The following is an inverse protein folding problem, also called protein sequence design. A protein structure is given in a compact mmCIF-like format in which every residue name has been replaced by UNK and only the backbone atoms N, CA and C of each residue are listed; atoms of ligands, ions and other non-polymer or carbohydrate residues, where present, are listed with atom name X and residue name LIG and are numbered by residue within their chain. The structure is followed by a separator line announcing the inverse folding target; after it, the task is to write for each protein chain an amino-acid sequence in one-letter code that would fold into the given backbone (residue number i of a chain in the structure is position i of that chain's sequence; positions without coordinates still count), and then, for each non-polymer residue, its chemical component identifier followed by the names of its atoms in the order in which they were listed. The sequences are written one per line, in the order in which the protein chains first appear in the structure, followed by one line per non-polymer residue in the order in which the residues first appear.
data_IF_945793416189
#
_entry.id   IF_945793416189
#
_cell.length_a   1.000
_cell.length_b   1.000
_cell.length_c   1.000
_cell.angle_alpha   90.00
_cell.angle_beta   90.00
_cell.angle_gamma   90.00
#
_symmetry.space_group_name_H-M   'P 1'
#
loop_
_entity.id
_entity.type
_entity.pdbx_description
1 polymer ?
#
# COMPACT_ATOMS: atom_id res chain seq x y z
N UNK A 1 21.00 -60.13 -4.95
CA UNK A 1 19.53 -59.94 -5.54
C UNK A 1 19.77 -59.28 -6.55
N UNK A 2 19.27 -59.43 -7.91
CA UNK A 2 19.37 -58.71 -9.20
C UNK A 2 18.58 -57.48 -9.18
N UNK A 3 19.03 -56.32 -8.65
CA UNK A 3 17.98 -55.47 -9.00
C UNK A 3 17.80 -55.23 -10.61
N UNK A 4 18.40 -55.91 -11.55
CA UNK A 4 17.92 -55.78 -12.95
C UNK A 4 17.52 -56.96 -13.93
N UNK A 5 16.85 -57.83 -12.53
CA UNK A 5 16.49 -58.92 -13.11
C UNK A 5 14.69 -58.57 -13.67
N UNK A 6 13.89 -57.64 -12.95
CA UNK A 6 12.61 -57.89 -13.92
C UNK A 6 13.13 -56.94 -15.38
N UNK A 7 14.22 -55.76 -15.40
CA UNK A 7 14.35 -55.10 -16.30
C UNK A 7 14.86 -55.93 -17.72
N UNK A 8 15.63 -57.15 -17.31
CA UNK A 8 15.78 -58.24 -18.62
C UNK A 8 14.77 -59.05 -18.51
N UNK A 9 13.78 -58.78 -17.90
CA UNK A 9 12.67 -60.04 -17.95
C UNK A 9 11.70 -59.45 -19.00
N UNK A 10 11.61 -58.30 -18.81
CA UNK A 10 10.67 -57.42 -19.91
C UNK A 10 11.68 -57.29 -21.49
N UNK A 11 12.68 -57.00 -20.96
CA UNK A 11 13.89 -56.66 -22.88
C UNK A 11 13.90 -58.27 -23.45
N UNK A 12 13.53 -59.57 -22.88
CA UNK A 12 13.66 -60.51 -23.78
C UNK A 12 12.52 -61.07 -24.15
N UNK A 13 11.45 -60.19 -24.07
CA UNK A 13 9.76 -60.15 -24.16
C UNK A 13 9.29 -59.57 -25.80
N UNK A 14 9.95 -58.19 -25.39
CA UNK A 14 9.81 -57.10 -26.56
C UNK A 14 9.91 -57.10 -27.75
N UNK A 15 10.02 -56.78 -28.93
CA UNK A 15 10.16 -57.18 -30.42
C UNK A 15 10.96 -55.66 -30.47
N UNK A 16 12.04 -55.53 -31.20
CA UNK A 16 12.74 -54.21 -31.13
C UNK A 16 12.34 -52.99 -31.59
N UNK A 17 11.22 -52.64 -32.33
CA UNK A 17 10.39 -51.42 -32.44
C UNK A 17 10.04 -50.92 -30.56
N UNK A 18 9.64 -51.88 -29.94
CA UNK A 18 8.97 -51.81 -28.92
C UNK A 18 9.83 -51.41 -27.66
N UNK A 19 11.10 -51.88 -27.65
CA UNK A 19 12.29 -51.13 -27.23
C UNK A 19 13.15 -49.82 -26.73
N UNK A 20 12.85 -49.36 -28.47
CA UNK A 20 13.03 -48.01 -28.81
C UNK A 20 12.00 -47.25 -28.08
N UNK A 21 10.42 -47.78 -28.05
CA UNK A 21 9.58 -46.79 -27.66
C UNK A 21 9.54 -46.47 -26.15
N UNK A 22 9.81 -47.34 -25.44
CA UNK A 22 10.12 -47.47 -24.22
C UNK A 22 10.82 -46.66 -23.77
N UNK A 23 12.46 -46.34 -24.30
CA UNK A 23 13.29 -45.33 -24.24
C UNK A 23 12.67 -44.14 -24.18
N UNK A 24 11.74 -44.08 -26.03
CA UNK A 24 11.04 -42.32 -26.37
C UNK A 24 10.71 -41.87 -24.92
N UNK A 25 9.50 -43.04 -24.43
CA UNK A 25 9.03 -42.38 -23.03
C UNK A 25 9.46 -42.37 -22.30
N UNK A 26 10.66 -42.92 -22.01
CA UNK A 26 11.31 -42.69 -20.29
C UNK A 26 11.85 -41.32 -20.36
N UNK A 27 12.25 -40.90 -21.74
CA UNK A 27 12.54 -39.17 -22.41
C UNK A 27 11.51 -38.28 -22.47
N UNK A 28 10.38 -38.76 -22.31
CA UNK A 28 9.01 -38.32 -23.20
C UNK A 28 8.34 -37.62 -21.57
N UNK A 29 8.17 -38.27 -20.80
CA UNK A 29 8.01 -37.99 -19.31
C UNK A 29 8.70 -36.81 -18.76
N UNK A 30 10.00 -36.60 -18.20
CA UNK A 30 10.40 -35.85 -17.51
C UNK A 30 10.02 -34.00 -18.63
N UNK A 31 10.42 -34.79 -19.78
CA UNK A 31 10.33 -33.28 -21.04
C UNK A 31 8.98 -32.83 -21.00
N UNK A 32 7.73 -33.62 -20.77
CA UNK A 32 6.15 -32.58 -21.04
C UNK A 32 6.15 -32.13 -19.33
N UNK A 33 6.57 -33.02 -18.62
CA UNK A 33 6.55 -32.84 -17.20
C UNK A 33 7.26 -31.44 -17.09
N UNK A 34 8.64 -31.17 -17.39
CA UNK A 34 9.33 -29.62 -17.70
C UNK A 34 8.67 -28.71 -18.41
N UNK A 35 7.92 -28.89 -19.37
CA UNK A 35 7.20 -27.87 -20.44
C UNK A 35 5.96 -27.79 -19.83
N UNK A 36 5.11 -28.92 -19.00
CA UNK A 36 4.27 -28.17 -18.42
C UNK A 36 4.26 -27.43 -16.85
N UNK A 37 5.70 -27.37 -16.16
CA UNK A 37 6.02 -27.08 -15.23
C UNK A 37 6.33 -25.28 -15.68
N UNK A 38 6.92 -24.89 -16.65
CA UNK A 38 7.38 -24.02 -17.25
C UNK A 38 6.01 -22.97 -17.64
N UNK A 39 5.33 -24.03 -18.26
CA UNK A 39 3.81 -23.38 -18.75
C UNK A 39 3.18 -22.68 -17.79
N UNK A 40 3.20 -23.33 -16.49
CA UNK A 40 2.94 -23.15 -15.08
C UNK A 40 3.03 -21.98 -14.66
N UNK A 41 4.77 -21.90 -14.41
CA UNK A 41 5.41 -20.78 -14.44
C UNK A 41 5.00 -19.41 -14.88
N UNK A 42 5.06 -19.68 -16.19
CA UNK A 42 4.81 -18.44 -16.61
C UNK A 42 3.58 -17.99 -16.77
N UNK A 43 2.50 -18.93 -16.77
CA UNK A 43 0.91 -18.39 -16.55
C UNK A 43 0.70 -17.93 -14.82
N UNK A 44 1.43 -17.74 -14.09
CA UNK A 44 1.59 -17.26 -12.48
C UNK A 44 2.60 -16.35 -12.79
N UNK A 45 3.03 -15.85 -13.58
CA UNK A 45 4.21 -14.65 -13.25
C UNK A 45 3.21 -13.56 -14.38
N UNK A 46 2.32 -13.72 -15.72
CA UNK A 46 1.96 -13.20 -15.78
C UNK A 46 0.46 -12.72 -14.95
N UNK A 47 -0.28 -13.61 -14.08
CA UNK A 47 -1.38 -13.06 -13.63
C UNK A 47 -0.58 -11.44 -12.36
N UNK A 48 0.77 -12.29 -11.68
CA UNK A 48 1.68 -11.75 -10.46
C UNK A 48 1.61 -9.93 -11.67
N UNK A 49 1.66 -10.47 -12.73
CA UNK A 49 2.45 -8.98 -13.30
C UNK A 49 0.86 -8.21 -13.66
N UNK A 50 -0.37 -8.73 -13.75
CA UNK A 50 -1.38 -7.80 -13.86
C UNK A 50 -2.03 -7.27 -12.43
N UNK A 51 -1.26 -7.92 -11.18
CA UNK A 51 -1.93 -7.55 -9.85
C UNK A 51 -0.82 -6.63 -9.72
N UNK A 52 0.48 -6.47 -9.50
CA UNK A 52 1.61 -5.56 -9.81
C UNK A 52 1.18 -3.99 -10.49
N UNK A 53 0.12 -4.00 -11.70
CA UNK A 53 0.02 -3.18 -12.34
C UNK A 53 -1.40 -2.49 -11.51
N UNK A 54 -2.48 -3.18 -10.92
CA UNK A 54 -3.17 -3.18 -10.66
C UNK A 54 -2.72 -2.11 -9.20
N UNK A 55 -2.01 -2.47 -8.35
CA UNK A 55 -1.16 -2.31 -7.21
C UNK A 55 -0.78 -0.62 -7.55
N UNK A 56 0.02 -0.75 -8.73
CA UNK A 56 0.86 0.31 -8.56
C UNK A 56 -0.31 1.65 -9.59
N UNK A 57 -1.09 1.57 -9.81
CA UNK A 57 -2.53 2.17 -10.40
C UNK A 57 -2.65 2.71 -8.98
N UNK A 58 -3.04 2.08 -8.23
CA UNK A 58 -3.71 2.36 -6.91
C UNK A 58 -2.70 3.08 -6.19
N UNK A 59 -1.34 2.91 -6.09
CA UNK A 59 -0.38 3.87 -5.54
C UNK A 59 -0.08 5.41 -5.98
N UNK A 60 -0.70 5.22 -7.25
CA UNK A 60 -0.68 6.80 -7.92
C UNK A 60 -1.81 7.05 -7.66
N UNK A 61 -3.08 6.56 -7.39
CA UNK A 61 -4.16 7.48 -6.84
C UNK A 61 -4.47 7.57 -5.32
N UNK A 62 -3.68 6.98 -4.58
CA UNK A 62 -3.20 7.41 -2.93
C UNK A 62 -2.76 7.99 -3.07
N UNK A 63 -1.00 8.60 -3.87
CA UNK A 63 -0.07 9.34 -3.68
C UNK A 63 -0.84 11.18 -3.50
N UNK A 64 -1.41 11.65 -4.17
CA UNK A 64 -2.33 12.70 -3.70
C UNK A 64 -3.21 12.92 -2.54
N UNK A 65 -3.62 11.68 -2.17
CA UNK A 65 -4.92 11.86 -1.38
C UNK A 65 -3.78 11.83 0.10
N UNK A 66 -2.42 10.97 0.13
CA UNK A 66 -1.74 11.19 1.45
C UNK A 66 -1.18 13.12 1.10
N UNK A 67 -0.70 13.37 0.11
CA UNK A 67 -0.71 15.09 0.05
C UNK A 67 -1.62 15.43 0.42
N UNK A 68 -2.52 15.84 0.33
CA UNK A 68 -4.43 16.59 0.09
C UNK A 68 -4.49 16.45 1.88
N UNK A 69 -4.69 15.05 2.18
CA UNK A 69 -4.85 14.85 3.84
C UNK A 69 -3.42 15.48 4.65
N UNK A 70 -2.26 15.57 4.35
CA UNK A 70 -1.52 16.42 4.98
C UNK A 70 -1.55 17.68 4.83
N UNK A 71 -1.92 18.28 3.59
CA UNK A 71 -2.18 19.71 3.86
C UNK A 71 -3.68 20.50 4.40
N UNK A 72 -4.66 19.13 4.20
CA UNK A 72 -5.42 19.28 5.16
C UNK A 72 -5.79 19.44 6.50
N UNK A 73 -4.92 18.68 7.15
CA UNK A 73 -4.20 19.36 8.18
C UNK A 73 -3.85 20.26 8.72
N UNK A 74 -3.01 20.73 7.86
CA UNK A 74 -2.37 22.61 8.18
C UNK A 74 -3.72 23.35 7.90
N UNK A 75 -4.20 23.51 7.35
CA UNK A 75 -5.16 24.13 7.05
C UNK A 75 -6.94 24.33 7.95
N UNK A 76 -6.66 23.17 8.30
CA UNK A 76 -7.90 22.87 9.05
C UNK A 76 -7.13 23.50 10.70
N UNK A 77 -6.02 23.18 10.72
CA UNK A 77 -5.12 23.81 12.44
C UNK A 77 -5.01 25.85 12.20
N UNK A 78 -4.99 26.13 10.88
CA UNK A 78 -5.24 27.27 10.84
C UNK A 78 -6.73 28.07 10.83
N UNK A 79 -7.36 27.26 10.21
CA UNK A 79 -8.65 27.72 10.30
C UNK A 79 -9.18 28.14 11.77
N UNK A 80 -9.04 26.45 12.21
CA UNK A 80 -9.47 26.77 13.86
C UNK A 80 -8.55 27.66 15.37
N UNK A 81 -7.61 27.67 14.24
CA UNK A 81 -6.96 28.70 15.04
C UNK A 81 -6.56 30.48 14.75
N UNK A 82 -7.86 30.93 13.87
CA UNK A 82 -8.60 32.06 13.54
C UNK A 82 -7.81 32.59 12.23
N UNK A 83 -7.16 31.86 11.40
CA UNK A 83 -6.60 32.29 9.96
C UNK A 83 -7.61 32.43 8.95
N UNK A 84 -7.94 33.25 8.74
CA UNK A 84 -9.53 33.37 7.45
C UNK A 84 -9.37 33.02 6.35
N UNK A 85 -7.70 33.11 5.89
CA UNK A 85 -7.05 32.69 4.05
C UNK A 85 -7.34 30.79 4.58
N UNK A 86 -6.93 30.56 5.64
CA UNK A 86 -7.09 29.50 5.90
C UNK A 86 -8.73 28.70 5.82
N UNK A 87 -9.64 28.98 5.94
CA UNK A 87 -11.10 28.93 5.58
C UNK A 87 -11.59 28.45 3.98
N UNK A 88 -11.50 29.42 3.40
CA UNK A 88 -11.23 29.31 2.18
C UNK A 88 -10.29 28.16 1.12
N UNK A 89 -8.92 28.04 1.76
CA UNK A 89 -7.96 27.12 1.01
C UNK A 89 -8.62 25.74 1.87
N UNK A 90 -8.97 25.61 3.09
CA UNK A 90 -9.63 24.11 3.48
C UNK A 90 -10.74 23.46 2.77
N UNK A 91 -11.56 24.46 2.65
CA UNK A 91 -12.91 23.83 1.60
C UNK A 91 -12.63 23.57 0.01
N UNK A 92 -11.61 24.82 -0.27
CA UNK A 92 -10.89 23.87 -1.70
C UNK A 92 -10.05 22.80 -1.46
N UNK A 93 -9.25 22.45 -0.88
CA UNK A 93 -8.57 21.35 -0.35
C UNK A 93 -9.31 20.10 -0.26
N UNK A 94 -10.64 20.44 0.70
CA UNK A 94 -11.36 18.99 1.03
C UNK A 94 -12.57 18.47 -0.10
N UNK A 95 -12.35 19.71 -1.08
CA UNK A 95 -13.19 19.57 -2.70
C UNK A 95 -12.54 18.16 -3.30
N UNK A 96 -10.95 18.49 -3.35
CA UNK A 96 -9.75 18.02 -4.08
C UNK A 96 -9.86 16.95 -3.19
N UNK A 97 -9.77 16.55 -2.20
CA UNK A 97 -9.84 15.38 -1.57
C UNK A 97 -10.39 14.33 -1.47
N UNK A 98 -12.08 14.70 -1.72
CA UNK A 98 -12.79 13.83 -1.76
C UNK A 98 -13.70 13.77 -3.83
N UNK A 99 -12.70 14.45 -4.50
CA UNK A 99 -12.26 14.30 -5.76
C UNK A 99 -11.37 13.04 -5.66
N UNK A 100 -10.16 13.24 -5.14
CA UNK A 100 -9.32 11.86 -5.25
C UNK A 100 -9.68 10.79 -4.52
N UNK A 101 -10.40 10.71 -3.48
CA UNK A 101 -11.00 9.67 -2.90
C UNK A 101 -12.29 9.44 -3.97
N UNK A 102 -12.87 10.10 -4.94
CA UNK A 102 -13.37 9.24 -6.23
C UNK A 102 -13.25 8.95 -6.83
N UNK A 103 -11.87 9.70 -7.35
CA UNK A 103 -11.11 8.51 -8.06
C UNK A 103 -10.84 7.24 -7.62
N UNK A 104 -10.03 6.77 -6.75
CA UNK A 104 -9.56 5.79 -6.11
C UNK A 104 -10.79 4.61 -6.09
N UNK A 105 -12.34 5.00 -5.16
CA UNK A 105 -13.34 4.62 -5.23
C UNK A 105 -13.66 3.92 -6.37
N UNK A 106 -13.65 4.68 -7.46
CA UNK A 106 -13.80 4.10 -9.20
C UNK A 106 -13.32 3.28 -9.52
N UNK A 107 -11.68 3.09 -9.13
CA UNK A 107 -10.72 2.23 -9.18
C UNK A 107 -11.48 0.78 -8.55
N UNK A 108 -11.21 0.82 -7.41
CA UNK A 108 -11.51 -0.09 -6.10
C UNK A 108 -12.88 -0.44 -6.36
N UNK A 109 -13.81 -0.17 -7.30
CA UNK A 109 -15.23 -0.67 -7.87
C UNK A 109 -14.74 -1.91 -8.72
N UNK A 110 -13.35 -1.79 -9.45
CA UNK A 110 -13.39 -2.57 -10.25
C UNK A 110 -11.96 -3.62 -9.84
N UNK A 111 -11.51 -3.82 -8.99
CA UNK A 111 -10.36 -4.35 -8.73
C UNK A 111 -10.39 -4.63 -6.94
N UNK A 112 -11.37 -4.40 -6.13
CA UNK A 112 -11.91 -4.70 -5.30
C UNK A 112 -11.49 -6.01 -4.34
N UNK A 113 -12.26 -7.04 -5.42
CA UNK A 113 -12.13 -8.51 -5.30
C UNK A 113 -10.44 -8.76 -5.52
N UNK A 114 -9.71 -8.13 -6.64
CA UNK A 114 -8.69 -9.03 -6.84
C UNK A 114 -7.61 -8.31 -5.73
N UNK A 115 -8.01 -7.34 -5.00
CA UNK A 115 -6.97 -6.67 -4.25
C UNK A 115 -7.04 -7.11 -2.54
N UNK A 116 -8.15 -7.51 -2.82
CA UNK A 116 -8.96 -8.20 -1.31
C UNK A 116 -9.59 -6.82 -0.40
N UNK A 117 -9.22 -5.26 -1.20
CA UNK A 117 -9.62 -4.17 -0.44
C UNK A 117 -10.70 -4.19 0.27
N UNK A 118 -11.91 -4.42 0.06
CA UNK A 118 -13.27 -5.04 0.36
C UNK A 118 -13.76 -3.07 0.92
N UNK A 119 -14.05 -2.87 2.20
CA UNK A 119 -14.49 -1.34 2.69
C UNK A 119 -13.21 -0.49 2.96
N UNK A 120 -12.45 -1.06 2.19
CA UNK A 120 -11.33 -0.12 3.51
C UNK A 120 -11.36 1.58 2.67
N UNK A 121 -11.45 1.18 1.43
CA UNK A 121 -11.12 3.00 0.35
C UNK A 121 -12.58 3.78 1.26
N UNK A 122 -13.71 3.02 1.08
CA UNK A 122 -14.87 3.90 1.37
C UNK A 122 -15.08 3.95 2.41
N UNK A 123 -14.24 3.07 3.61
CA UNK A 123 -13.88 3.70 5.17
C UNK A 123 -12.82 4.78 5.64
N UNK A 124 -11.47 4.58 4.70
CA UNK A 124 -11.09 6.25 4.65
C UNK A 124 -11.42 7.03 4.23
N UNK A 125 -12.26 7.46 3.36
CA UNK A 125 -13.52 8.32 2.36
C UNK A 125 -14.40 8.89 3.49
N UNK A 126 -14.98 8.10 4.03
CA UNK A 126 -15.60 8.48 5.13
C UNK A 126 -15.16 9.06 6.26
N UNK A 127 -14.13 8.45 6.41
CA UNK A 127 -13.83 9.11 7.73
C UNK A 127 -13.14 10.50 7.78
N UNK A 128 -12.36 10.89 6.62
CA UNK A 128 -11.75 12.15 6.25
C UNK A 128 -13.22 13.37 5.61
N UNK A 129 -13.86 12.77 5.46
CA UNK A 129 -15.36 13.56 5.45
C UNK A 129 -15.62 13.95 6.93
N UNK A 130 -15.49 13.15 7.79
CA UNK A 130 -16.12 13.34 9.01
C UNK A 130 -15.54 13.88 9.95
N UNK A 131 -13.77 14.22 9.72
CA UNK A 131 -12.95 14.87 10.17
C UNK A 131 -12.80 16.65 9.76
N UNK A 132 -13.38 16.46 8.50
CA UNK A 132 -13.71 18.05 7.66
C UNK A 132 -14.91 18.88 8.70
N UNK A 133 -15.79 17.44 8.70
CA UNK A 133 -17.34 18.03 9.18
C UNK A 133 -16.85 18.28 10.76
N UNK A 134 -16.71 17.84 11.58
CA UNK A 134 -15.92 17.74 12.83
C UNK A 134 -15.51 18.77 13.19
N UNK A 135 -14.10 19.45 11.94
CA UNK A 135 -13.62 20.85 11.90
C UNK A 135 -14.54 22.06 11.72
N UNK A 136 -15.41 22.13 11.01
CA UNK A 136 -16.48 22.87 10.60
C UNK A 136 -17.19 23.23 12.25
N UNK A 137 -17.11 22.02 12.82
CA UNK A 137 -18.18 22.08 13.99
C UNK A 137 -17.55 22.74 15.07
N UNK A 138 -16.30 23.19 14.94
CA UNK A 138 -15.69 24.03 16.00
C UNK A 138 -14.64 22.81 17.11
N UNK A 139 -14.53 22.03 16.72
CA UNK A 139 -13.72 21.06 17.41
C UNK A 139 -12.28 21.42 17.87
N UNK A 140 -11.40 21.34 18.61
CA UNK A 140 -10.79 21.89 19.22
C UNK A 140 -9.59 21.51 18.47
N UNK A 141 -8.16 22.38 18.23
CA UNK A 141 -7.33 22.45 16.84
C UNK A 141 -6.67 20.71 17.19
N UNK A 142 -6.17 20.83 18.47
CA UNK A 142 -5.41 19.59 18.36
C UNK A 142 -6.01 18.38 18.49
N UNK A 143 -6.96 18.12 19.05
CA UNK A 143 -7.93 16.98 18.49
C UNK A 143 -8.31 16.65 17.13
N UNK A 144 -8.49 17.31 16.68
CA UNK A 144 -8.88 17.50 15.04
C UNK A 144 -6.97 17.40 14.00
N UNK A 145 -6.16 18.16 14.76
CA UNK A 145 -4.72 17.66 14.41
C UNK A 145 -4.36 16.19 15.00
N UNK A 146 -4.60 15.85 15.79
CA UNK A 146 -4.28 14.35 16.11
C UNK A 146 -5.06 13.45 15.31
N UNK A 147 -6.51 13.71 15.30
CA UNK A 147 -7.43 12.74 14.52
C UNK A 147 -6.76 12.96 12.70
N UNK A 148 -6.31 13.57 12.32
CA UNK A 148 -5.79 13.95 10.79
C UNK A 148 -4.64 13.26 10.90
N UNK A 149 -3.71 13.06 12.07
CA UNK A 149 -2.69 11.61 11.75
C UNK A 149 -2.77 10.66 12.32
N UNK A 150 -3.90 10.25 13.00
CA UNK A 150 -4.90 8.85 12.94
C UNK A 150 -5.17 8.17 11.93
N UNK A 151 -5.56 9.50 10.76
CA UNK A 151 -5.97 9.02 8.89
C UNK A 151 -4.83 9.02 8.15
N UNK A 152 -3.76 10.03 8.44
CA UNK A 152 -2.90 9.48 7.97
C UNK A 152 -2.35 8.27 7.95
N UNK A 153 -2.39 7.69 9.15
CA UNK A 153 -1.61 6.43 9.67
C UNK A 153 -2.74 5.67 8.69
N UNK A 154 -3.27 5.35 9.09
CA UNK A 154 -4.59 4.82 8.11
C UNK A 154 -4.27 4.49 6.56
N UNK A 155 -4.56 5.33 6.12
CA UNK A 155 -4.07 5.75 4.44
C UNK A 155 -2.54 5.09 4.45
N UNK A 156 -1.46 5.09 4.71
CA UNK A 156 -0.43 4.66 4.79
C UNK A 156 -0.82 3.23 4.95
N UNK A 157 -1.24 2.66 6.23
CA UNK A 157 -1.07 1.06 6.54
C UNK A 157 -2.28 0.48 5.14
N UNK A 158 -2.67 1.69 4.50
CA UNK A 158 -3.53 1.19 3.22
C UNK A 158 -2.44 0.99 2.01
N UNK A 159 -1.67 1.77 2.15
CA UNK A 159 -0.79 1.83 1.02
C UNK A 159 0.28 0.57 1.30
N UNK A 160 0.28 -0.09 2.63
CA UNK A 160 1.71 -1.21 2.58
C UNK A 160 0.64 -2.15 2.26
N UNK A 161 -1.16 -2.25 2.82
CA UNK A 161 -1.64 -3.39 2.40
C UNK A 161 -2.13 -3.92 1.06
N UNK A 162 -1.98 -2.48 -0.03
CA UNK A 162 -2.10 -2.50 -1.17
C UNK A 162 -0.73 -3.33 -2.00
N UNK A 163 0.45 -2.75 -1.26
CA UNK A 163 1.83 -3.50 -2.07
C UNK A 163 2.44 -4.75 -1.66
N UNK A 164 1.46 -5.17 -0.56
CA UNK A 164 1.36 -6.67 0.09
C UNK A 164 0.37 -7.49 -1.00
N UNK A 165 -0.60 -6.92 -0.94
CA UNK A 165 -1.51 -7.56 -1.88
C UNK A 165 -1.61 -8.06 -3.42
N UNK A 166 -0.79 -6.83 -3.69
CA UNK A 166 -0.68 -6.64 -5.31
C UNK A 166 0.79 -7.70 -5.98
N UNK A 167 1.52 -8.56 -4.36
CA UNK A 167 2.52 -8.54 -4.97
C UNK A 167 4.09 -7.85 -5.29
N UNK A 168 3.77 -6.87 -4.95
CA UNK A 168 4.89 -5.75 -5.67
C UNK A 168 5.72 -5.95 -4.34
N UNK A 169 6.00 -6.42 -3.41
CA UNK A 169 6.97 -6.46 -2.08
C UNK A 169 7.60 -7.73 -2.41
N UNK A 170 6.78 -8.84 -3.38
CA UNK A 170 7.65 -10.05 -3.98
C UNK A 170 8.23 -10.23 -5.81
N UNK A 171 8.39 -9.00 -5.02
CA UNK A 171 9.49 -8.53 -7.00
C UNK A 171 10.67 -8.96 -6.79
N UNK A 172 11.15 -10.15 -7.58
CA UNK A 172 12.67 -10.52 -7.07
C UNK A 172 13.53 -9.95 -7.52
N UNK A 173 13.37 -8.50 -8.20
CA UNK A 173 14.45 -7.29 -8.13
C UNK A 173 14.51 -6.96 -6.67
N UNK A 174 15.25 -6.63 -6.05
CA UNK A 174 15.85 -6.16 -4.73
C UNK A 174 15.90 -4.55 -5.26
N UNK A 175 16.45 -4.25 -6.12
CA UNK A 175 16.40 -2.70 -7.00
C UNK A 175 14.84 -1.96 -6.93
N UNK A 176 13.98 -2.52 -7.11
CA UNK A 176 12.20 -2.14 -7.29
C UNK A 176 11.70 -2.40 -6.26
N UNK A 177 11.74 -3.09 -5.28
CA UNK A 177 11.78 -3.40 -4.17
C UNK A 177 12.32 -2.05 -2.93
N UNK A 178 13.24 -1.52 -3.31
CA UNK A 178 13.54 -0.61 -2.49
C UNK A 178 13.06 0.81 -2.63
N UNK A 179 13.05 1.01 -4.27
CA UNK A 179 12.47 2.18 -5.01
C UNK A 179 10.96 2.23 -4.13
N UNK A 180 10.33 0.95 -4.40
CA UNK A 180 8.93 0.73 -3.86
C UNK A 180 8.54 1.02 -2.34
N UNK A 181 9.59 0.79 -1.42
CA UNK A 181 9.42 0.90 0.05
C UNK A 181 9.93 2.22 0.16
N UNK A 182 10.80 2.91 -0.26
CA UNK A 182 11.15 4.39 0.06
C UNK A 182 9.99 5.14 -0.49
N UNK A 183 9.34 4.94 -1.69
CA UNK A 183 8.59 6.03 -2.57
C UNK A 183 7.21 5.85 -2.03
N UNK A 184 6.62 4.54 -1.41
CA UNK A 184 5.22 4.45 -1.30
C UNK A 184 5.00 4.58 0.57
N UNK A 185 6.04 4.25 1.01
CA UNK A 185 6.05 4.11 2.60
C UNK A 185 7.11 4.98 3.49
N UNK A 186 8.02 5.19 2.79
CA UNK A 186 9.64 5.85 3.67
C UNK A 186 9.14 7.29 3.74
N UNK A 187 9.16 7.59 2.14
CA UNK A 187 9.03 8.83 1.95
C UNK A 187 7.75 9.53 2.44
N UNK A 188 6.81 9.05 2.12
CA UNK A 188 5.54 9.93 3.10
C UNK A 188 5.71 9.86 4.11
N UNK A 189 6.08 8.87 5.13
CA UNK A 189 6.19 8.76 6.72
C UNK A 189 7.39 10.23 7.18
N UNK A 190 8.30 10.49 6.51
CA UNK A 190 9.29 10.93 6.75
C UNK A 190 8.53 12.81 6.28
N UNK A 191 7.86 13.08 4.95
CA UNK A 191 6.87 13.92 4.64
C UNK A 191 6.12 14.62 6.06
N UNK A 192 5.61 13.04 6.54
CA UNK A 192 4.26 13.47 7.38
C UNK A 192 5.00 14.11 8.74
N UNK A 193 5.98 13.54 9.06
CA UNK A 193 7.07 14.06 10.27
C UNK A 193 7.63 15.25 10.39
N UNK A 194 7.98 15.51 9.44
CA UNK A 194 8.18 17.12 8.88
C UNK A 194 6.86 18.22 8.96
N UNK A 195 6.39 17.50 8.73
CA UNK A 195 4.69 18.13 8.82
C UNK A 195 4.46 18.60 9.93
N UNK A 196 4.60 17.30 11.17
CA UNK A 196 4.21 17.33 12.56
C UNK A 196 5.18 18.18 13.24
N UNK A 197 6.39 18.39 13.20
CA UNK A 197 7.18 18.92 13.82
C UNK A 197 7.04 20.62 12.82
N UNK A 198 6.53 20.76 12.16
CA UNK A 198 6.09 22.11 11.56
C UNK A 198 4.67 22.37 12.61
N UNK A 199 4.01 21.70 12.27
CA UNK A 199 2.36 21.80 13.16
C UNK A 199 2.85 22.17 14.97
N UNK A 200 3.72 21.51 15.49
CA UNK A 200 4.69 21.66 16.76
C UNK A 200 5.15 23.12 16.86
N UNK A 201 6.29 23.70 15.81
CA UNK A 201 6.99 24.57 15.61
C UNK A 201 5.67 25.65 15.56
N UNK A 202 4.94 25.45 15.02
CA UNK A 202 3.84 26.74 14.92
C UNK A 202 2.86 27.07 15.98
N UNK A 203 2.83 25.91 17.40
CA UNK A 203 2.60 26.22 18.60
C UNK A 203 3.75 26.83 19.01
N UNK A 204 4.86 27.18 18.75
CA UNK A 204 5.62 28.00 19.65
C UNK A 204 5.76 29.82 19.16
N UNK A 205 5.73 30.59 20.20
CA UNK A 205 5.90 31.75 19.71
C UNK A 205 6.70 32.23 20.88
N UNK A 206 7.61 32.91 20.89
CA UNK A 206 8.58 33.97 21.44
C UNK A 206 7.77 34.38 22.63
N UNK A 207 6.39 34.93 22.79
CA UNK A 207 5.56 35.46 23.76
C UNK A 207 4.86 34.25 24.43
N UNK A 208 4.85 32.83 23.78
CA UNK A 208 3.79 31.82 24.38
C UNK A 208 4.85 30.65 25.27
N UNK A 209 5.14 30.67 26.84
CA UNK A 209 5.71 29.31 27.30
C UNK A 209 5.40 27.94 26.66
N UNK A 210 6.11 27.08 26.53
CA UNK A 210 5.53 25.73 26.38
C UNK A 210 4.62 25.38 27.31
N UNK A 211 2.77 25.60 26.60
CA UNK A 211 1.91 24.58 27.51
C UNK A 211 2.22 23.04 27.10
N UNK A 212 1.42 22.88 28.49
CA UNK A 212 1.75 21.40 28.39
C UNK A 212 1.14 20.29 27.71
N UNK A 213 0.00 21.46 26.58
CA UNK A 213 -0.26 20.18 25.39
C UNK A 213 0.79 20.17 24.41
N UNK A 214 1.84 21.09 24.37
CA UNK A 214 2.78 21.24 22.66
C UNK A 214 3.73 20.25 23.85
N UNK A 215 3.71 19.97 25.34
CA UNK A 215 5.02 19.16 25.48
C UNK A 215 4.36 17.49 25.66
N UNK A 216 3.15 17.43 26.14
CA UNK A 216 2.30 16.17 25.78
C UNK A 216 2.32 15.60 23.79
N UNK A 217 1.88 16.49 23.14
CA UNK A 217 2.51 16.32 21.66
C UNK A 217 3.80 16.02 21.44
N UNK A 218 4.83 16.79 21.66
CA UNK A 218 6.41 16.52 21.30
C UNK A 218 7.08 15.25 21.83
N UNK A 219 6.02 14.87 23.19
CA UNK A 219 6.12 13.46 23.78
C UNK A 219 5.96 12.61 22.86
N UNK A 220 4.70 12.44 22.11
CA UNK A 220 4.07 11.26 21.76
C UNK A 220 4.34 11.27 20.30
N UNK A 221 5.15 12.58 19.34
CA UNK A 221 5.81 12.67 18.10
C UNK A 221 7.22 11.51 18.54
N UNK A 222 7.80 11.71 19.75
CA UNK A 222 9.41 11.01 19.63
C UNK A 222 9.16 9.53 20.72
N UNK A 223 7.72 9.36 21.13
CA UNK A 223 7.12 7.59 21.30
C UNK A 223 7.02 7.02 19.99
N UNK A 224 6.16 7.74 18.72
CA UNK A 224 5.97 7.13 17.43
C UNK A 224 7.22 6.74 16.90
N UNK A 225 7.95 7.64 16.91
CA UNK A 225 9.64 7.43 16.29
C UNK A 225 10.31 6.33 16.78
N UNK A 226 9.96 5.92 18.10
CA UNK A 226 11.27 4.72 18.60
C UNK A 226 10.42 3.62 18.47
N UNK A 227 9.63 3.16 17.43
CA UNK A 227 8.82 1.86 17.60
C UNK A 227 9.15 1.45 16.15
#
# INVERSE_FOLDING_TARGET
MNLLAPALFVTNRVRFPMKFAILGFIVLIPLLLLGTRVMLSLNTSITGIKHEQVGQQYLLDVTPILRLTMIQRSLTHGMLSGDTNAVANAARNAEKLNDAYATLAAQDAKFSTQLATTDRVQTLRTASVQLVERAKAGEAPLVIFSAWNDQLTDLMNFVYYITATSGMILDEDAGSLYLIDLSSIRLPRQINLVGQIRGLASGFSADRPLDDTTRIFAQTLLKQELL
#
